data_IF_839939848510
#
_entry.id   IF_839939848510
#
_cell.length_a   1.000
_cell.length_b   1.000
_cell.length_c   1.000
_cell.angle_alpha   90.00
_cell.angle_beta   90.00
_cell.angle_gamma   90.00
#
_symmetry.space_group_name_H-M   'P 1'
#
loop_
_entity.id
_entity.type
_entity.pdbx_description
1 polymer ?
#
# COMPACT_ATOMS: atom_id res chain seq x y z
N UNK A 1 23.22 -13.85 10.73
CA UNK A 1 21.64 -13.97 9.91
C UNK A 1 21.25 -12.94 10.64
N UNK A 2 21.08 -11.58 10.28
CA UNK A 2 20.77 -10.43 10.56
C UNK A 2 19.26 -10.02 9.61
N UNK A 3 18.21 -11.07 8.93
CA UNK A 3 17.28 -10.51 8.54
C UNK A 3 15.93 -10.88 9.04
N UNK A 4 16.21 -11.58 10.15
CA UNK A 4 14.85 -11.50 11.02
C UNK A 4 14.35 -10.73 12.04
N UNK A 5 15.32 -10.02 12.18
CA UNK A 5 15.36 -8.51 13.76
C UNK A 5 14.97 -7.69 12.71
N UNK A 6 15.28 -7.17 11.05
CA UNK A 6 14.92 -6.33 10.75
C UNK A 6 13.54 -5.95 9.99
N UNK A 7 12.58 -7.33 9.91
CA UNK A 7 11.51 -7.77 9.32
C UNK A 7 10.71 -7.37 10.44
N UNK A 8 10.76 -7.86 11.87
CA UNK A 8 10.31 -7.43 13.09
C UNK A 8 10.11 -5.78 13.10
N UNK A 9 11.36 -5.34 13.47
CA UNK A 9 11.53 -3.86 13.97
C UNK A 9 10.28 -2.84 12.58
N UNK A 10 9.97 -3.85 11.29
CA UNK A 10 9.76 -3.09 10.23
C UNK A 10 8.34 -3.17 10.75
N UNK A 11 7.49 -4.23 11.04
CA UNK A 11 6.44 -4.51 11.32
C UNK A 11 5.82 -3.32 12.90
N UNK A 12 6.84 -3.61 13.57
CA UNK A 12 6.41 -2.67 14.64
C UNK A 12 6.40 -1.57 14.63
N UNK A 13 7.10 -0.92 13.82
CA UNK A 13 6.99 1.01 13.09
C UNK A 13 5.79 1.09 12.38
N UNK A 14 5.52 -0.10 11.63
CA UNK A 14 4.11 0.13 10.67
C UNK A 14 2.89 -0.05 11.58
N UNK A 15 3.09 -0.91 12.41
CA UNK A 15 1.72 -0.54 13.91
C UNK A 15 2.19 0.19 14.16
N UNK A 16 3.09 0.99 14.99
CA UNK A 16 3.12 2.14 15.82
C UNK A 16 2.82 3.58 14.82
N UNK A 17 2.97 3.28 13.68
CA UNK A 17 2.47 4.21 12.62
C UNK A 17 1.13 4.86 12.14
N UNK A 18 0.13 3.27 12.11
CA UNK A 18 -0.96 3.01 11.98
C UNK A 18 -1.93 3.41 13.40
N UNK A 19 -1.40 2.97 14.71
CA UNK A 19 -1.57 3.58 15.92
C UNK A 19 -1.86 5.60 15.86
N UNK A 20 -0.62 5.99 15.43
CA UNK A 20 -0.11 7.03 15.52
C UNK A 20 -1.43 7.76 14.76
N UNK A 21 -1.70 7.52 13.53
CA UNK A 21 -2.48 8.31 13.00
C UNK A 21 -4.14 7.30 13.29
N UNK A 22 -4.70 7.17 13.96
CA UNK A 22 -5.83 6.09 14.35
C UNK A 22 -6.55 5.18 12.79
N UNK A 23 -5.21 5.08 12.20
CA UNK A 23 -5.61 3.91 11.04
C UNK A 23 -6.17 2.84 11.16
N UNK A 24 -6.66 1.73 10.54
CA UNK A 24 -7.15 0.75 11.07
C UNK A 24 -5.77 -0.16 10.83
N UNK A 25 -5.86 -1.31 11.46
CA UNK A 25 -4.63 -2.25 11.76
C UNK A 25 -4.90 -3.15 9.91
N UNK A 26 -3.58 -2.90 9.17
CA UNK A 26 -3.40 -4.15 8.28
C UNK A 26 -3.45 -5.02 8.38
N UNK A 27 -4.59 -5.99 7.68
CA UNK A 27 -4.38 -7.52 8.07
C UNK A 27 -3.60 -7.74 7.04
N UNK A 28 -3.16 -9.47 7.57
CA UNK A 28 -1.79 -10.21 7.10
C UNK A 28 -2.20 -10.04 5.26
N UNK A 29 -3.55 -10.19 4.35
CA UNK A 29 -3.58 -10.51 3.39
C UNK A 29 -3.29 -8.88 2.46
N UNK A 30 -3.30 -7.78 3.35
CA UNK A 30 -3.03 -6.19 2.67
C UNK A 30 -1.60 -6.27 2.87
N UNK A 31 -0.88 -6.52 3.82
CA UNK A 31 0.80 -6.24 4.23
C UNK A 31 1.17 -7.89 3.40
N UNK A 32 0.66 -8.41 3.15
CA UNK A 32 1.70 -9.57 2.09
C UNK A 32 1.32 -8.70 0.44
N UNK A 33 0.12 -7.82 -0.09
CA UNK A 33 -0.34 -7.42 -1.19
C UNK A 33 1.32 -6.17 -1.36
N UNK A 34 1.08 -5.37 -0.39
CA UNK A 34 2.35 -4.61 0.01
C UNK A 34 3.43 -5.10 -0.01
N UNK A 35 3.83 -5.97 0.59
CA UNK A 35 5.15 -6.71 0.43
C UNK A 35 5.48 -7.38 -1.15
N UNK A 36 4.68 -7.67 -1.87
CA UNK A 36 4.39 -8.28 -3.10
C UNK A 36 5.34 -7.33 -4.40
N UNK A 37 6.63 -7.72 -4.89
CA UNK A 37 6.97 -6.98 -5.60
C UNK A 37 5.81 -6.63 -6.97
N UNK A 38 5.61 -5.04 -6.87
CA UNK A 38 4.93 -4.43 -8.09
C UNK A 38 5.34 -5.05 -9.26
N UNK A 39 4.20 -4.96 -10.05
CA UNK A 39 4.89 -5.71 -10.90
C UNK A 39 4.50 -4.28 -12.62
N UNK A 40 5.01 -4.75 -13.37
CA UNK A 40 5.16 -3.58 -14.41
C UNK A 40 3.51 -3.33 -14.85
N UNK A 41 2.67 -4.65 -15.46
CA UNK A 41 1.73 -4.74 -16.22
C UNK A 41 0.61 -3.98 -14.74
N UNK A 42 0.53 -4.46 -13.49
CA UNK A 42 0.13 -3.57 -12.77
C UNK A 42 0.25 -2.01 -12.46
N UNK A 43 1.33 -1.40 -12.64
CA UNK A 43 1.73 -0.31 -13.03
C UNK A 43 0.63 0.37 -13.63
N UNK A 44 1.48 0.02 -15.12
CA UNK A 44 0.84 0.07 -16.31
C UNK A 44 -1.14 0.34 -16.14
N UNK A 45 -1.82 -0.64 -15.48
CA UNK A 45 -3.33 -0.95 -15.68
C UNK A 45 -3.40 0.23 -14.30
N UNK A 46 -2.99 0.53 -12.87
CA UNK A 46 -2.96 1.38 -12.15
C UNK A 46 -3.22 2.61 -13.07
N UNK A 47 -2.32 2.92 -13.65
CA UNK A 47 -1.97 4.43 -14.76
C UNK A 47 -3.07 4.59 -15.12
N UNK A 48 -3.62 4.26 -16.55
CA UNK A 48 -4.75 3.86 -17.39
C UNK A 48 -6.17 4.44 -16.16
N UNK A 49 -6.38 3.38 -15.35
CA UNK A 49 -7.52 3.49 -14.17
C UNK A 49 -7.45 4.66 -13.43
N UNK A 50 -6.24 5.44 -13.04
CA UNK A 50 -6.30 6.55 -12.49
C UNK A 50 -6.79 8.03 -13.54
N UNK A 51 -5.89 7.87 -14.46
CA UNK A 51 -6.68 8.85 -15.89
C UNK A 51 -7.65 8.37 -16.43
N UNK A 52 -8.33 7.48 -16.45
CA UNK A 52 -10.19 7.53 -16.82
C UNK A 52 -11.11 8.03 -15.60
N UNK A 53 -10.08 8.25 -14.17
CA UNK A 53 -11.28 8.87 -13.41
C UNK A 53 -11.55 10.52 -13.81
N UNK A 54 -10.62 10.83 -14.22
CA UNK A 54 -10.11 12.79 -14.49
C UNK A 54 -11.34 13.16 -15.02
N UNK A 55 -12.14 12.43 -16.11
CA UNK A 55 -13.02 13.03 -17.00
C UNK A 55 -14.86 12.63 -16.60
N UNK A 56 -15.07 12.92 -15.41
CA UNK A 56 -16.08 13.64 -15.06
C UNK A 56 -16.33 15.08 -15.56
N UNK A 57 -17.67 15.23 -16.64
CA UNK A 57 -17.56 16.80 -16.54
C UNK A 57 -18.10 17.62 -15.39
N UNK A 58 -17.22 18.85 -15.14
CA UNK A 58 -17.68 19.31 -14.04
C UNK A 58 -18.86 20.47 -14.74
N UNK A 59 -19.74 19.81 -14.67
CA UNK A 59 -21.01 20.18 -14.34
C UNK A 59 -20.73 21.78 -14.08
N UNK A 60 -21.43 23.07 -14.68
CA UNK A 60 -21.38 24.20 -15.04
C UNK A 60 -22.51 24.50 -13.70
#
# INVERSE_FOLDING_TARGET
MQLDANKTENLEEMDKFLEKHNLPRLNQNEIEKMNRPITRTEIIESVIKKSSNKEKPRSR
#
